data_IF_733665028813
#
_entry.id   IF_733665028813
#
_cell.length_a   1.000
_cell.length_b   1.000
_cell.length_c   1.000
_cell.angle_alpha   90.00
_cell.angle_beta   90.00
_cell.angle_gamma   90.00
#
_symmetry.space_group_name_H-M   'P 1'
#
loop_
_entity.id
_entity.type
_entity.pdbx_description
1 polymer ?
#
# COMPACT_ATOMS: atom_id res chain seq x y z
N UNK A 1 -15.20 -33.63 -28.20
CA UNK A 1 -14.96 -33.67 -26.68
C UNK A 1 -14.08 -31.69 -26.86
N UNK A 2 -15.73 -30.89 -26.69
CA UNK A 2 -15.40 -29.59 -26.88
C UNK A 2 -15.01 -28.77 -25.27
N UNK A 3 -13.74 -28.52 -25.65
CA UNK A 3 -12.88 -27.53 -24.47
C UNK A 3 -13.98 -26.49 -23.61
N UNK A 4 -14.01 -26.56 -22.88
CA UNK A 4 -15.17 -25.14 -22.03
C UNK A 4 -14.06 -24.28 -21.47
N UNK A 5 -14.07 -22.87 -22.31
CA UNK A 5 -13.17 -21.85 -21.28
C UNK A 5 -13.55 -21.20 -20.45
N UNK A 6 -12.37 -21.71 -19.42
CA UNK A 6 -12.15 -21.16 -18.28
C UNK A 6 -12.16 -19.56 -18.48
N UNK A 7 -13.29 -18.79 -18.07
CA UNK A 7 -13.76 -17.59 -18.10
C UNK A 7 -12.78 -16.71 -16.71
N UNK A 8 -11.72 -16.71 -16.70
CA UNK A 8 -10.52 -15.34 -15.51
C UNK A 8 -12.00 -14.07 -15.23
N UNK A 9 -12.18 -14.84 -14.20
CA UNK A 9 -13.06 -13.29 -13.04
C UNK A 9 -11.76 -12.51 -12.45
N UNK A 10 -11.10 -11.54 -13.24
CA UNK A 10 -10.43 -10.37 -13.02
C UNK A 10 -11.28 -9.82 -11.67
N UNK A 11 -10.77 -9.91 -10.61
CA UNK A 11 -11.55 -9.39 -9.49
C UNK A 11 -10.50 -7.78 -9.15
N UNK A 12 -11.09 -7.00 -10.14
CA UNK A 12 -10.29 -5.75 -10.33
C UNK A 12 -10.49 -5.29 -8.44
N UNK A 13 -9.95 -5.35 -7.80
CA UNK A 13 -9.52 -4.27 -6.88
C UNK A 13 -9.51 -2.56 -7.09
N UNK A 14 -10.67 -2.20 -7.38
CA UNK A 14 -10.71 -0.44 -7.30
C UNK A 14 -9.92 -0.32 -6.27
N UNK A 15 -8.92 0.21 -6.64
CA UNK A 15 -8.70 1.30 -5.54
C UNK A 15 -9.27 2.60 -5.89
N UNK A 16 -9.91 3.41 -5.20
CA UNK A 16 -10.53 4.48 -5.34
C UNK A 16 -10.06 5.02 -5.07
N UNK A 17 -8.94 5.61 -5.67
CA UNK A 17 -8.36 7.29 -5.62
C UNK A 17 -9.06 8.49 -5.20
N UNK A 18 -9.16 8.95 -3.92
CA UNK A 18 -9.69 10.60 -4.11
C UNK A 18 -9.21 11.62 -4.63
N UNK A 19 -9.60 12.17 -5.58
CA UNK A 19 -9.62 13.32 -6.45
C UNK A 19 -9.28 14.37 -5.35
N UNK A 20 -7.97 15.26 -4.62
CA UNK A 20 -7.75 16.25 -3.74
C UNK A 20 -6.50 15.65 -2.41
N UNK A 21 -6.38 14.91 -2.36
CA UNK A 21 -5.52 13.70 -1.47
C UNK A 21 -4.28 14.28 -2.06
N UNK A 22 -3.47 14.18 -0.83
CA UNK A 22 -1.75 14.84 -1.10
C UNK A 22 -1.55 12.87 -1.74
N UNK A 23 -0.68 13.20 -3.02
CA UNK A 23 -0.17 11.48 -3.55
C UNK A 23 1.53 11.75 -3.73
N UNK A 24 1.66 10.79 -2.73
CA UNK A 24 2.89 10.44 -2.95
C UNK A 24 3.97 8.91 -3.49
N UNK A 25 4.48 9.29 -4.36
CA UNK A 25 5.32 8.41 -5.31
C UNK A 25 6.05 7.59 -4.73
N UNK A 26 6.63 5.99 -4.64
CA UNK A 26 7.31 5.72 -4.29
C UNK A 26 8.11 5.40 -5.38
N UNK A 27 9.14 5.77 -5.54
CA UNK A 27 9.86 5.33 -6.95
C UNK A 27 11.09 4.70 -6.49
N UNK A 28 11.04 3.12 -6.75
CA UNK A 28 12.18 1.95 -6.89
C UNK A 28 12.59 2.23 -8.27
N UNK A 29 12.38 3.00 -9.07
CA UNK A 29 13.30 2.24 -10.68
C UNK A 29 14.05 3.91 -10.90
N UNK A 30 13.62 4.17 -10.81
CA UNK A 30 14.45 5.78 -11.50
C UNK A 30 15.96 5.48 -10.80
N UNK A 31 16.43 5.89 -12.22
CA UNK A 31 18.18 5.56 -12.06
C UNK A 31 19.02 6.67 -12.44
N UNK A 32 19.64 6.95 -11.20
CA UNK A 32 20.25 8.17 -11.29
C UNK A 32 19.93 9.66 -11.43
N UNK A 33 18.61 9.53 -10.70
CA UNK A 33 18.43 10.82 -10.17
C UNK A 33 18.73 11.63 -8.99
N UNK A 34 18.05 12.95 -8.63
CA UNK A 34 18.69 13.29 -7.29
C UNK A 34 17.29 13.67 -7.06
N UNK A 35 17.66 13.80 -5.27
CA UNK A 35 17.24 14.55 -4.44
C UNK A 35 16.94 15.82 -4.24
N UNK A 36 16.51 16.85 -3.91
CA UNK A 36 16.77 18.40 -3.64
C UNK A 36 17.93 18.63 -2.88
N UNK A 37 18.56 17.65 -2.62
CA UNK A 37 19.96 18.30 -1.99
C UNK A 37 21.60 17.42 -2.28
N UNK A 38 20.51 16.93 -3.86
CA UNK A 38 21.58 16.22 -4.66
C UNK A 38 22.22 15.52 -4.54
N UNK A 39 21.83 14.48 -3.42
CA UNK A 39 22.25 12.61 -3.47
C UNK A 39 21.35 12.13 -4.60
N UNK A 40 22.61 11.25 -5.17
CA UNK A 40 22.03 10.67 -6.19
C UNK A 40 21.56 9.24 -5.81
N UNK A 41 20.93 8.43 -6.36
CA UNK A 41 20.16 7.27 -5.69
C UNK A 41 20.12 6.25 -6.96
N UNK A 42 20.88 4.96 -6.72
CA UNK A 42 20.68 4.12 -8.18
C UNK A 42 19.64 2.89 -8.27
N UNK A 43 20.03 1.84 -8.42
CA UNK A 43 18.70 0.35 -8.04
C UNK A 43 18.91 0.44 -6.73
N UNK A 44 17.27 0.43 -6.36
CA UNK A 44 16.85 -0.48 -5.64
C UNK A 44 17.44 -2.33 -5.87
N UNK A 45 18.36 -3.18 -4.92
CA UNK A 45 18.89 -4.00 -5.52
C UNK A 45 18.20 -4.77 -4.41
N UNK A 46 17.51 -6.25 -4.69
CA UNK A 46 17.18 -6.92 -3.63
C UNK A 46 18.44 -8.18 -3.03
N UNK A 47 19.70 -7.78 -4.43
CA UNK A 47 20.55 -8.76 -3.86
C UNK A 47 21.77 -8.21 -2.49
N UNK A 48 20.90 -7.34 -2.04
CA UNK A 48 22.08 -6.31 -1.31
C UNK A 48 21.25 -7.12 0.07
N UNK A 49 19.83 -7.81 0.27
CA UNK A 49 19.42 -8.42 1.36
C UNK A 49 19.31 -10.09 1.17
N UNK A 50 20.70 -10.36 1.49
CA UNK A 50 20.96 -11.94 0.86
C UNK A 50 20.04 -12.66 2.04
N UNK A 51 19.47 -13.58 1.43
CA UNK A 51 18.48 -14.67 2.41
C UNK A 51 16.90 -14.50 1.29
N UNK A 52 16.98 -13.25 0.80
CA UNK A 52 15.47 -12.70 0.54
C UNK A 52 15.04 -13.76 -1.06
N UNK A 53 14.39 -14.29 -1.37
CA UNK A 53 14.00 -15.07 -2.37
C UNK A 53 12.80 -14.45 -3.45
N UNK A 54 12.16 -13.35 -2.75
CA UNK A 54 10.78 -13.20 -3.23
C UNK A 54 11.19 -12.22 -4.42
N UNK A 55 10.05 -12.25 -5.41
CA UNK A 55 10.24 -11.10 -6.55
C UNK A 55 10.44 -9.82 -5.94
N UNK A 56 11.34 -8.88 -7.14
CA UNK A 56 11.46 -7.57 -6.79
C UNK A 56 10.09 -6.68 -6.61
N UNK A 57 8.48 -7.26 -7.39
CA UNK A 57 7.30 -6.60 -7.62
C UNK A 57 7.11 -7.08 -6.17
N UNK A 58 6.63 -8.69 -6.00
CA UNK A 58 6.40 -8.61 -4.62
C UNK A 58 6.88 -7.75 -3.10
N UNK A 59 8.04 -7.88 -3.20
CA UNK A 59 8.87 -7.17 -2.10
C UNK A 59 8.62 -5.90 -1.97
N UNK A 60 8.21 -4.82 -3.55
CA UNK A 60 7.74 -3.30 -3.61
C UNK A 60 6.15 -3.17 -3.05
N UNK A 61 5.47 -4.24 -3.58
CA UNK A 61 4.52 -4.28 -2.98
C UNK A 61 4.03 -4.46 -1.73
N UNK A 62 4.75 -4.99 -1.23
CA UNK A 62 5.07 -5.50 0.24
C UNK A 62 4.96 -4.21 0.87
N UNK A 63 6.15 -3.19 0.76
CA UNK A 63 6.70 -1.89 0.83
C UNK A 63 5.44 -0.81 1.11
N UNK A 64 5.10 -1.05 -0.09
CA UNK A 64 3.31 0.03 -0.63
C UNK A 64 2.50 -0.27 0.66
N UNK A 65 2.54 -1.69 0.72
CA UNK A 65 1.28 -1.91 1.63
C UNK A 65 1.71 -1.68 3.19
N UNK A 66 2.95 -2.00 3.65
CA UNK A 66 3.48 -1.29 4.61
C UNK A 66 3.45 0.66 4.88
N UNK A 67 3.61 0.46 4.04
CA UNK A 67 3.65 2.68 4.03
C UNK A 67 2.01 2.89 4.39
N UNK A 68 1.66 2.21 3.16
CA UNK A 68 0.20 2.48 3.51
C UNK A 68 -0.93 2.49 5.25
N UNK A 69 -0.39 1.09 5.61
CA UNK A 69 -0.65 0.54 6.78
C UNK A 69 -0.43 1.57 8.19
N UNK A 70 0.81 2.55 7.62
CA UNK A 70 1.07 3.24 8.79
C UNK A 70 0.50 4.95 8.53
N UNK A 71 0.25 4.64 7.51
CA UNK A 71 -0.82 6.16 7.04
C UNK A 71 -2.51 6.06 7.49
N UNK A 72 -2.91 4.65 7.11
CA UNK A 72 -4.30 4.45 6.46
C UNK A 72 -4.47 3.56 7.94
N UNK A 73 -3.80 3.52 9.02
CA UNK A 73 -4.35 2.79 10.43
C UNK A 73 -5.61 3.24 11.17
N UNK A 74 -6.56 2.48 11.41
CA UNK A 74 -7.44 2.94 12.44
C UNK A 74 -7.46 2.61 13.71
N UNK A 75 -6.08 1.81 13.91
CA UNK A 75 -5.62 1.49 15.60
C UNK A 75 -5.82 2.79 16.47
N UNK A 76 -5.93 3.92 16.01
CA UNK A 76 -6.49 5.24 16.56
C UNK A 76 -7.41 5.77 17.15
N UNK A 77 -8.16 5.94 18.41
CA UNK A 77 -9.23 6.16 18.60
C UNK A 77 -9.59 6.98 18.34
N UNK A 78 -9.29 8.55 17.61
CA UNK A 78 -9.27 9.92 17.30
C UNK A 78 -9.84 9.60 15.81
N UNK A 79 -9.43 8.38 15.23
CA UNK A 79 -9.69 8.31 13.90
C UNK A 79 -10.72 7.26 13.47
N UNK A 80 -11.91 7.61 12.70
CA UNK A 80 -13.16 6.45 13.03
C UNK A 80 -13.30 5.83 11.95
N UNK A 81 -13.49 4.38 12.42
CA UNK A 81 -13.51 3.21 11.50
C UNK A 81 -13.66 3.25 9.84
N UNK A 82 -14.11 4.19 9.02
CA UNK A 82 -14.63 4.45 8.39
C UNK A 82 -13.81 5.79 7.62
N UNK A 83 -12.53 6.44 8.47
CA UNK A 83 -11.39 7.54 8.28
C UNK A 83 -10.31 6.83 8.07
N UNK A 84 -9.30 7.52 7.58
CA UNK A 84 -7.90 7.46 7.03
C UNK A 84 -7.42 8.80 6.74
N UNK A 85 -5.84 9.47 7.06
CA UNK A 85 -5.57 10.37 6.43
C UNK A 85 -5.79 11.22 5.39
N UNK A 86 -5.60 12.43 4.55
CA UNK A 86 -6.08 12.23 3.44
C UNK A 86 -4.78 12.32 2.70
N UNK A 87 -4.00 11.33 2.10
CA UNK A 87 -3.17 11.48 1.88
C UNK A 87 -3.15 9.71 1.05
N UNK A 88 -2.38 9.65 -0.03
CA UNK A 88 -2.09 8.06 -0.61
C UNK A 88 -0.79 8.13 -1.52
N UNK A 89 -0.55 6.73 -1.63
CA UNK A 89 0.80 6.52 -2.32
C UNK A 89 0.43 5.35 -3.59
N UNK A 90 1.61 5.43 -3.94
CA UNK A 90 1.81 4.83 -5.29
C UNK A 90 2.85 4.18 -5.57
N UNK A 91 3.08 3.08 -6.35
CA UNK A 91 4.71 2.58 -7.24
C UNK A 91 4.75 3.28 -8.28
N UNK A 92 5.25 4.46 -8.52
CA UNK A 92 5.69 5.21 -9.83
C UNK A 92 7.07 6.04 -9.99
N UNK A 93 7.31 6.12 -10.71
CA UNK A 93 8.56 6.81 -11.26
C UNK A 93 8.36 8.17 -11.13
N UNK A 94 9.32 8.96 -11.22
CA UNK A 94 9.76 10.43 -10.58
C UNK A 94 9.09 10.96 -12.06
N UNK A 95 9.47 10.47 -13.71
CA UNK A 95 8.80 10.77 -14.42
C UNK A 95 7.26 10.38 -14.79
N UNK A 96 6.90 9.56 -14.09
CA UNK A 96 5.26 9.22 -14.46
C UNK A 96 4.44 10.35 -14.30
N UNK A 97 3.69 10.86 -15.01
CA UNK A 97 2.84 11.74 -14.99
C UNK A 97 1.05 11.32 -14.14
N UNK A 98 0.90 12.06 -12.82
CA UNK A 98 -0.46 11.43 -11.98
C UNK A 98 -0.84 12.43 -12.07
N UNK A 99 -1.41 13.58 -12.42
CA UNK A 99 -1.72 14.76 -12.39
C UNK A 99 -3.28 14.38 -12.75
N UNK A 100 -3.19 13.92 -13.61
CA UNK A 100 -5.09 13.31 -14.00
C UNK A 100 -5.50 12.02 -12.56
N UNK A 101 -4.48 12.07 -11.84
CA UNK A 101 -4.75 11.32 -10.06
C UNK A 101 -5.45 12.57 -9.11
N UNK A 102 -4.00 12.99 -8.95
CA UNK A 102 -3.92 14.57 -8.05
C UNK A 102 -3.41 15.34 -8.35
N UNK A 103 -3.75 16.21 -8.69
CA UNK A 103 -3.29 17.69 -8.46
C UNK A 103 -1.96 17.96 -7.70
N UNK A 104 -1.65 17.96 -6.29
CA UNK A 104 -1.05 17.29 -5.38
C UNK A 104 0.09 16.28 -5.57
N UNK A 105 1.23 16.19 -6.29
CA UNK A 105 2.27 14.99 -6.13
C UNK A 105 3.52 15.00 -5.95
N UNK A 106 4.19 14.34 -5.18
CA UNK A 106 5.20 14.21 -4.72
C UNK A 106 6.41 13.07 -4.61
N UNK A 107 7.53 12.61 -4.93
CA UNK A 107 8.20 11.87 -5.66
C UNK A 107 9.20 11.78 -4.16
N UNK A 108 9.05 10.34 -3.34
CA UNK A 108 10.05 9.96 -2.53
C UNK A 108 11.04 8.99 -3.30
N UNK A 109 12.48 8.82 -3.33
CA UNK A 109 12.98 7.63 -4.02
C UNK A 109 13.79 6.75 -3.38
N UNK A 110 13.68 5.31 -3.54
CA UNK A 110 14.30 4.79 -2.87
C UNK A 110 15.51 3.80 -3.93
N UNK A 111 16.51 3.23 -3.39
CA UNK A 111 17.50 2.88 -4.09
C UNK A 111 19.13 2.56 -2.98
N UNK A 112 20.07 2.95 -3.98
CA UNK A 112 21.47 2.40 -3.36
C UNK A 112 21.61 4.02 -3.53
N UNK A 113 22.48 4.55 -2.36
CA UNK A 113 22.98 5.39 -2.72
C UNK A 113 24.25 5.85 -1.65
N UNK A 114 25.25 7.05 -1.84
CA UNK A 114 26.51 7.24 -1.65
C UNK A 114 26.45 8.08 0.13
N UNK A 115 25.28 8.03 0.84
CA UNK A 115 25.47 8.37 1.83
C UNK A 115 25.27 7.87 3.23
N UNK A 116 26.12 8.84 4.06
CA UNK A 116 25.94 7.36 5.48
C UNK A 116 24.38 7.91 6.24
N UNK A 117 24.07 7.83 6.16
CA UNK A 117 22.28 8.03 5.88
C UNK A 117 21.34 6.65 5.70
N UNK A 118 20.45 6.11 6.41
CA UNK A 118 19.20 5.22 6.04
C UNK A 118 18.26 6.14 5.16
N UNK A 119 17.89 7.32 5.63
CA UNK A 119 17.21 8.32 4.74
C UNK A 119 17.97 9.53 5.11
N UNK A 120 16.94 10.37 3.78
CA UNK A 120 16.77 12.25 4.29
C UNK A 120 15.59 12.72 3.59
N UNK A 121 14.98 13.84 4.10
CA UNK A 121 14.26 14.25 3.35
C UNK A 121 14.12 15.66 4.40
N UNK A 122 13.11 16.54 4.03
CA UNK A 122 13.29 18.00 3.69
C UNK A 122 12.08 17.71 4.96
N UNK A 123 12.88 19.15 6.02
CA UNK A 123 11.69 18.85 7.11
C UNK A 123 10.13 19.93 6.85
N UNK A 124 8.98 19.56 6.84
CA UNK A 124 7.62 20.40 6.51
C UNK A 124 7.59 20.78 5.28
N UNK A 125 8.43 20.47 3.98
CA UNK A 125 8.50 20.61 3.01
C UNK A 125 7.07 20.41 2.05
N UNK A 126 6.65 19.53 2.05
CA UNK A 126 5.41 18.71 1.18
C UNK A 126 4.19 19.50 2.42
N UNK A 127 3.80 19.62 3.40
CA UNK A 127 3.12 19.98 4.22
C UNK A 127 3.05 21.75 3.86
N UNK A 128 4.44 22.43 3.78
CA UNK A 128 3.81 23.36 3.65
C UNK A 128 3.71 24.12 2.10
N UNK A 129 3.91 23.23 1.01
CA UNK A 129 3.80 23.45 -0.36
C UNK A 129 5.21 24.07 -0.51
N UNK A 130 6.60 23.80 -0.05
CA UNK A 130 7.91 24.82 -0.24
C UNK A 130 8.83 24.35 -1.66
N UNK A 131 8.27 22.79 -1.76
CA UNK A 131 9.02 21.59 -3.20
C UNK A 131 8.10 22.13 -4.05
N UNK A 132 8.34 22.14 -5.18
CA UNK A 132 7.62 22.24 -6.70
C UNK A 132 7.48 20.95 -7.07
N UNK A 133 5.86 20.71 -7.18
CA UNK A 133 5.66 19.14 -7.88
C UNK A 133 7.07 18.70 -8.75
N UNK A 134 6.80 17.64 -8.57
CA UNK A 134 7.54 16.49 -9.19
C UNK A 134 9.28 16.57 -9.09
N UNK A 135 9.63 17.45 -7.97
CA UNK A 135 11.15 17.55 -7.33
C UNK A 135 10.75 15.81 -6.33
N UNK A 136 12.15 15.59 -6.33
CA UNK A 136 11.95 14.66 -5.72
C UNK A 136 12.97 15.34 -3.81
N UNK A 137 11.85 15.09 -2.87
CA UNK A 137 11.88 15.53 -1.57
C UNK A 137 12.62 14.97 -0.35
N UNK A 138 13.02 13.44 -1.12
CA UNK A 138 13.92 12.61 -0.29
C UNK A 138 14.02 11.06 -0.66
N UNK A 139 15.20 10.95 -0.12
CA UNK A 139 15.61 9.68 -0.42
C UNK A 139 15.99 8.61 0.32
N UNK A 140 15.50 7.40 0.46
CA UNK A 140 16.04 5.69 0.93
C UNK A 140 17.12 4.96 0.81
N UNK A 141 17.94 4.90 1.46
CA UNK A 141 19.40 4.60 0.51
C UNK A 141 19.27 2.75 0.95
N UNK A 142 18.96 2.07 0.69
CA UNK A 142 18.66 0.99 0.93
C UNK A 142 20.47 0.15 1.12
N UNK A 143 20.77 0.42 0.34
CA UNK A 143 22.31 -0.02 0.56
C UNK A 143 22.93 -0.22 2.00
N UNK A 144 22.39 1.41 2.66
CA UNK A 144 22.81 1.45 4.07
C UNK A 144 21.96 0.75 4.86
N UNK A 145 20.41 0.42 4.69
CA UNK A 145 19.95 0.32 5.33
C UNK A 145 19.97 -1.31 5.68
N UNK A 146 20.59 -2.15 4.42
CA UNK A 146 20.82 -3.88 4.54
C UNK A 146 22.50 -4.15 5.47
N UNK A 147 23.31 -2.94 4.56
CA UNK A 147 24.64 -3.09 5.36
C UNK A 147 24.58 -3.13 6.72
N UNK A 148 24.04 -2.02 7.38
CA UNK A 148 24.02 -1.37 8.53
C UNK A 148 22.63 -2.53 9.96
N UNK A 149 22.02 -2.89 9.09
CA UNK A 149 21.16 -3.71 9.75
C UNK A 149 21.29 -4.94 9.82
N UNK A 150 22.04 -5.52 8.61
CA UNK A 150 22.09 -7.37 8.74
C UNK A 150 22.32 -7.97 9.85
N UNK A 151 23.55 -7.23 11.01
CA UNK A 151 23.53 -8.21 12.13
C UNK A 151 22.68 -8.16 12.63
N UNK A 152 21.40 -7.19 12.57
CA UNK A 152 20.34 -7.28 13.55
C UNK A 152 19.01 -8.39 12.49
N UNK A 153 19.76 -8.64 11.40
CA UNK A 153 18.75 -9.72 10.79
C UNK A 153 19.32 -10.84 10.95
N UNK A 154 20.63 -10.89 11.84
CA UNK A 154 20.92 -12.43 11.78
C UNK A 154 21.86 -12.99 10.52
N UNK A 155 22.29 -12.05 9.54
CA UNK A 155 22.95 -11.67 8.24
C UNK A 155 22.16 -12.11 7.25
N UNK A 156 20.83 -12.37 7.24
CA UNK A 156 20.00 -13.05 6.34
C UNK A 156 18.66 -12.71 6.10
N UNK A 157 18.04 -12.10 5.78
CA UNK A 157 16.86 -11.12 5.76
C UNK A 157 15.74 -12.23 5.17
N UNK A 158 14.42 -11.96 5.61
CA UNK A 158 13.45 -12.41 4.95
C UNK A 158 12.45 -11.44 5.09
N UNK A 159 11.00 -11.67 4.24
CA UNK A 159 10.46 -10.56 3.41
C UNK A 159 9.91 -9.82 4.59
N UNK A 160 9.42 -10.31 6.05
CA UNK A 160 8.81 -9.28 6.62
C UNK A 160 9.75 -7.89 7.31
N UNK A 161 11.29 -8.85 7.25
CA UNK A 161 12.59 -7.58 8.36
C UNK A 161 12.72 -6.94 6.95
N UNK A 162 12.88 -7.03 5.67
CA UNK A 162 12.79 -6.37 4.59
C UNK A 162 11.86 -4.73 4.26
N UNK A 163 10.84 -5.54 4.68
CA UNK A 163 9.45 -4.67 4.45
C UNK A 163 9.74 -3.57 5.49
N UNK A 164 9.49 -4.23 6.90
CA UNK A 164 9.64 -3.05 8.14
C UNK A 164 10.39 -2.28 7.98
N UNK A 165 11.88 -2.66 7.43
CA UNK A 165 13.18 -1.41 7.34
C UNK A 165 13.25 -0.88 6.46
N UNK A 166 12.52 -0.84 5.29
CA UNK A 166 12.46 0.32 3.94
C UNK A 166 11.11 0.71 4.34
N UNK A 167 9.84 0.62 4.73
CA UNK A 167 8.73 0.73 4.78
C UNK A 167 8.38 2.34 5.97
N UNK A 168 9.15 1.29 6.85
CA UNK A 168 9.59 2.35 8.49
C UNK A 168 10.54 3.34 8.17
N UNK A 169 11.60 3.37 7.33
CA UNK A 169 12.69 4.30 6.65
C UNK A 169 11.21 5.20 5.83
N UNK A 170 10.85 4.51 4.97
CA UNK A 170 9.63 5.81 3.99
C UNK A 170 9.16 6.53 5.29
N UNK A 171 8.08 5.92 5.58
CA UNK A 171 7.25 6.51 6.15
C UNK A 171 7.70 7.28 7.66
N UNK A 172 9.03 7.36 8.16
CA UNK A 172 9.81 8.21 9.06
C UNK A 172 10.55 9.66 8.17
N UNK A 173 10.97 9.38 6.65
CA UNK A 173 11.68 10.66 5.97
C UNK A 173 10.11 11.39 5.01
N UNK A 174 9.05 10.45 5.00
CA UNK A 174 7.56 11.40 4.46
C UNK A 174 7.09 12.24 5.62
N UNK A 175 7.49 11.37 7.39
CA UNK A 175 6.59 11.85 8.33
C UNK A 175 7.24 13.29 8.58
N UNK A 176 8.98 13.22 8.19
CA UNK A 176 9.70 14.78 8.10
C UNK A 176 9.37 15.71 7.31
N UNK A 177 8.81 14.92 6.15
CA UNK A 177 8.08 15.94 4.64
C UNK A 177 7.03 16.69 5.13
N UNK A 178 6.06 15.90 6.08
CA UNK A 178 4.94 16.38 6.92
C UNK A 178 5.15 17.16 8.03
N UNK A 179 6.23 17.73 8.40
CA UNK A 179 6.34 18.41 9.74
C UNK A 179 6.52 17.32 11.11
N UNK A 180 6.85 16.13 10.70
CA UNK A 180 7.04 15.51 12.26
C UNK A 180 8.70 15.39 12.60
N UNK A 181 8.78 15.77 13.74
CA UNK A 181 10.30 15.57 14.12
C UNK A 181 10.36 14.24 15.09
N UNK A 182 11.59 13.87 15.56
CA UNK A 182 12.43 12.97 16.54
C UNK A 182 11.76 12.80 17.30
N UNK A 183 11.12 12.25 18.79
CA UNK A 183 10.70 12.01 19.91
C UNK A 183 12.38 11.45 20.77
N UNK A 184 11.97 12.05 21.99
CA UNK A 184 13.38 11.71 23.04
C UNK A 184 13.52 10.44 23.03
N UNK A 185 12.75 9.71 22.89
CA UNK A 185 12.62 8.23 23.23
C UNK A 185 11.70 7.56 22.85
N UNK A 186 11.66 6.37 23.13
CA UNK A 186 10.19 5.06 23.28
C UNK A 186 9.03 5.83 22.86
N UNK A 187 8.20 5.58 22.49
CA UNK A 187 6.88 6.07 22.12
C UNK A 187 5.29 5.23 22.16
N UNK A 188 4.50 5.26 22.77
CA UNK A 188 3.33 4.45 22.86
C UNK A 188 2.85 4.24 21.68
N UNK A 189 2.92 3.77 20.90
CA UNK A 189 2.43 2.57 19.75
C UNK A 189 1.33 1.85 18.93
N UNK A 190 1.05 1.81 18.49
CA UNK A 190 0.20 -0.06 17.94
C UNK A 190 1.13 -0.81 17.52
N UNK A 191 2.18 -0.12 17.29
CA UNK A 191 3.08 -1.58 16.30
C UNK A 191 3.83 -2.48 17.29
N UNK A 192 3.98 -3.57 16.46
CA UNK A 192 5.24 -4.31 17.59
C UNK A 192 6.32 -3.88 18.28
N UNK A 193 6.99 -2.79 17.47
CA UNK A 193 8.00 -1.61 18.33
C UNK A 193 8.24 -1.23 19.44
N UNK A 194 8.68 -1.30 20.19
CA UNK A 194 8.60 -0.21 21.47
C UNK A 194 8.54 1.12 21.35
N UNK A 195 8.78 1.52 19.63
CA UNK A 195 9.35 2.80 19.28
C UNK A 195 8.73 2.94 17.68
N UNK A 196 8.65 4.25 17.79
CA UNK A 196 7.58 4.45 16.69
C UNK A 196 8.12 4.70 15.67
N UNK A 197 7.41 5.29 14.30
CA UNK A 197 8.46 5.21 13.01
C UNK A 197 9.00 6.90 13.05
N UNK A 198 8.55 7.86 13.78
CA UNK A 198 9.68 9.04 14.30
C UNK A 198 10.96 8.70 14.70
N UNK A 199 11.27 7.70 15.59
CA UNK A 199 12.34 7.55 16.09
C UNK A 199 13.59 6.86 15.42
N UNK A 200 14.92 7.58 15.27
CA UNK A 200 15.91 7.41 15.02
C UNK A 200 17.24 7.16 15.89
N UNK A 201 18.04 6.22 15.26
CA UNK A 201 18.65 5.36 16.06
C UNK A 201 20.17 6.35 16.53
N UNK A 202 20.21 7.61 16.15
CA UNK A 202 20.82 8.76 17.11
C UNK A 202 20.84 9.22 17.93
N UNK A 203 20.78 10.31 18.82
CA UNK A 203 19.98 11.00 19.69
C UNK A 203 18.77 12.12 18.65
N UNK A 204 17.67 12.35 19.40
CA UNK A 204 17.21 12.26 20.66
C UNK A 204 16.41 11.03 20.90
N UNK A 205 16.69 10.08 19.90
CA UNK A 205 15.39 8.97 20.20
C UNK A 205 16.65 7.54 20.84
N UNK A 206 17.80 7.58 20.22
CA UNK A 206 19.03 6.62 20.17
C UNK A 206 18.08 5.11 20.07
N UNK A 207 17.18 5.02 19.40
CA UNK A 207 16.56 3.67 18.92
C UNK A 207 17.62 2.64 18.46
N UNK A 208 17.70 1.28 19.00
CA UNK A 208 18.39 0.15 18.60
C UNK A 208 18.30 -0.27 17.54
N UNK A 209 18.96 -0.79 16.78
CA UNK A 209 18.84 -1.56 15.41
C UNK A 209 18.35 -2.28 15.14
N UNK A 210 17.59 -3.15 15.90
CA UNK A 210 16.74 -4.70 16.26
C UNK A 210 15.27 -4.41 16.32
N UNK A 211 14.86 -2.59 16.48
CA UNK A 211 13.64 -2.40 16.46
C UNK A 211 13.51 -1.97 14.90
N UNK A 212 14.39 -1.52 13.88
CA UNK A 212 13.83 -1.50 13.16
C UNK A 212 13.45 -2.44 12.14
N UNK A 213 13.61 -3.44 12.34
CA UNK A 213 13.53 -4.62 11.65
C UNK A 213 11.90 -5.00 11.97
N UNK A 214 11.39 -4.64 13.17
CA UNK A 214 10.03 -4.86 13.77
C UNK A 214 8.73 -4.22 13.05
N UNK A 215 7.63 -4.41 12.99
CA UNK A 215 6.43 -3.46 12.65
C UNK A 215 6.46 -2.32 13.40
N UNK A 216 7.21 -0.92 12.72
CA UNK A 216 6.67 0.06 14.16
C UNK A 216 5.61 1.44 13.24
N UNK A 217 4.48 1.06 14.19
CA UNK A 217 3.42 2.08 14.22
C UNK A 217 4.12 3.97 14.67
N UNK A 218 3.16 5.08 13.94
CA UNK A 218 3.36 6.24 14.29
C UNK A 218 2.95 6.25 15.84
N UNK A 219 3.19 7.10 16.57
CA UNK A 219 2.78 7.50 17.94
C UNK A 219 1.80 8.20 17.91
N UNK A 220 0.54 7.98 18.97
CA UNK A 220 -0.54 8.80 18.91
C UNK A 220 -0.33 10.53 18.70
N UNK A 221 0.32 10.39 19.55
CA UNK A 221 1.25 12.43 19.16
C UNK A 221 1.49 12.71 17.71
N UNK A 222 2.09 11.71 17.08
CA UNK A 222 2.31 11.59 15.80
C UNK A 222 1.28 11.66 14.51
N UNK A 223 0.81 10.36 15.07
CA UNK A 223 -0.51 9.93 14.05
C UNK A 223 -1.85 11.73 14.17
N UNK A 224 -1.36 12.19 15.37
CA UNK A 224 -2.84 13.54 15.68
C UNK A 224 -1.86 15.04 14.95
N UNK A 225 -0.76 15.02 14.76
CA UNK A 225 -0.10 16.04 14.20
C UNK A 225 -0.16 15.65 12.79
N UNK A 226 -0.58 14.19 12.28
CA UNK A 226 -0.59 13.99 10.74
C UNK A 226 -1.89 14.23 10.66
N UNK A 227 -2.95 13.62 11.28
CA UNK A 227 -4.67 14.33 11.27
C UNK A 227 -4.45 15.55 10.92
N UNK A 228 -3.65 16.76 11.91
CA UNK A 228 -4.31 18.29 11.99
C UNK A 228 -3.78 18.56 10.40
N UNK A 229 -2.56 18.02 10.32
CA UNK A 229 -1.47 18.45 9.02
C UNK A 229 -2.17 18.63 7.41
N UNK A 230 -2.86 16.99 7.63
CA UNK A 230 -3.43 16.38 6.82
C UNK A 230 -4.84 16.21 5.76
N UNK A 231 -5.58 16.64 7.41
CA UNK A 231 -7.05 16.45 7.38
C UNK A 231 -7.35 14.63 7.60
N UNK A 232 -8.36 14.17 8.10
CA UNK A 232 -9.59 13.07 7.42
C UNK A 232 -10.11 12.76 6.54
N UNK A 233 -10.19 11.94 5.66
CA UNK A 233 -10.68 11.87 4.91
C UNK A 233 -11.91 10.38 4.80
N UNK A 234 -13.18 10.82 4.40
CA UNK A 234 -14.01 9.72 4.87
C UNK A 234 -14.21 8.16 3.86
N UNK A 235 -13.66 7.14 4.16
CA UNK A 235 -14.02 6.60 2.81
C UNK A 235 -15.02 5.83 2.64
N UNK A 236 -15.60 6.17 0.94
CA UNK A 236 -17.05 5.82 0.51
C UNK A 236 -17.10 4.24 0.71
N UNK A 237 -17.88 4.08 1.90
CA UNK A 237 -17.98 2.77 2.67
C UNK A 237 -18.95 2.29 0.76
N UNK A 238 -18.44 1.04 0.62
CA UNK A 238 -19.03 0.27 -0.52
C UNK A 238 -20.84 0.53 -0.42
N UNK A 239 -21.32 1.54 -1.26
CA UNK A 239 -22.51 1.84 -1.25
C UNK A 239 -23.33 0.30 -1.07
N UNK A 240 -24.12 0.10 -0.25
CA UNK A 240 -24.36 -1.28 0.05
C UNK A 240 -25.46 -1.47 -1.03
N UNK A 241 -25.09 -2.35 -2.24
CA UNK A 241 -25.55 -2.49 -3.17
C UNK A 241 -26.59 -3.16 -3.18
N UNK A 242 -27.80 -2.08 -3.37
CA UNK A 242 -29.21 -2.66 -3.05
C UNK A 242 -29.71 -4.42 -4.03
N UNK A 243 -29.70 -5.01 -3.25
CA UNK A 243 -29.72 -6.25 -3.89
C UNK A 243 -30.23 -6.09 -5.41
N UNK A 244 -29.38 -5.63 -6.18
CA UNK A 244 -29.75 -5.58 -7.85
C UNK A 244 -30.03 -7.20 -8.24
N UNK A 245 -30.81 -7.63 -8.44
CA UNK A 245 -31.68 -8.95 -9.39
C UNK A 245 -31.40 -9.91 -9.46
N UNK A 246 -30.46 -10.38 -8.16
CA UNK A 246 -30.32 -12.15 -7.98
C UNK A 246 -31.55 -12.92 -7.83
N UNK A 247 -32.67 -11.95 -6.82
CA UNK A 247 -34.05 -12.28 -6.56
C UNK A 247 -34.67 -12.59 -8.15
N UNK A 248 -34.37 -11.72 -9.09
CA UNK A 248 -35.34 -11.64 -10.05
C UNK A 248 -34.66 -12.57 -11.49
N UNK A 249 -33.23 -12.61 -11.73
CA UNK A 249 -32.61 -13.98 -12.12
C UNK A 249 -32.61 -15.37 -11.39
N UNK A 250 -33.21 -15.53 -10.15
CA UNK A 250 -33.64 -17.04 -9.87
C UNK A 250 -35.16 -17.24 -9.89
N UNK A 251 -35.80 -15.83 -9.92
CA UNK A 251 -37.03 -16.34 -10.64
C UNK A 251 -37.28 -16.87 -11.82
N UNK A 252 -36.37 -15.54 -12.46
CA UNK A 252 -36.10 -15.72 -14.20
C UNK A 252 -36.02 -17.14 -14.69
N UNK A 253 -34.72 -17.93 -14.22
CA UNK A 253 -34.57 -19.36 -13.93
C UNK A 253 -35.20 -20.51 -13.37
N UNK A 254 -36.02 -19.92 -12.31
CA UNK A 254 -37.11 -20.73 -12.14
C UNK A 254 -38.49 -20.72 -13.22
N UNK A 255 -38.29 -20.02 -13.53
CA UNK A 255 -40.19 -19.71 -14.72
C UNK A 255 -39.60 -20.19 -15.92
N UNK A 256 -37.96 -19.99 -16.15
CA UNK A 256 -37.34 -21.28 -17.63
C UNK A 256 -37.62 -22.26 -17.34
N UNK A 257 -37.22 -23.14 -16.28
CA UNK A 257 -37.09 -24.46 -15.96
C UNK A 257 -38.38 -25.08 -15.72
N UNK A 258 -39.27 -24.54 -15.03
CA UNK A 258 -40.76 -24.56 -14.86
C UNK A 258 -41.40 -25.08 -16.22
N UNK A 259 -41.04 -23.77 -17.42
CA UNK A 259 -41.54 -24.70 -18.73
C UNK A 259 -41.22 -25.09 -19.83
N UNK A 260 -39.66 -25.70 -18.97
CA UNK A 260 -39.17 -27.04 -19.68
C UNK A 260 -39.75 -27.83 -19.56
N UNK A 261 -40.17 -27.88 -18.16
CA UNK A 261 -40.50 -29.87 -17.55
C UNK A 261 -41.88 -29.44 -17.79
N UNK A 262 -42.70 -28.57 -18.42
CA UNK A 262 -44.47 -28.78 -19.22
C UNK A 262 -44.58 -29.59 -20.73
N UNK A 263 -43.37 -29.15 -21.64
CA UNK A 263 -42.99 -29.98 -22.26
C UNK A 263 -42.54 -31.48 -22.71
N UNK A 264 -42.44 -31.91 -21.48
CA UNK A 264 -42.17 -33.36 -21.61
C UNK A 264 -42.93 -34.17 -20.79
N UNK A 265 -44.20 -33.75 -21.26
CA UNK A 265 -45.01 -35.11 -20.47
C UNK A 265 -45.48 -36.30 -21.37
N UNK A 266 -45.22 -37.09 -21.59
CA UNK A 266 -45.77 -37.98 -22.66
C UNK A 266 -46.89 -38.36 -23.00
N UNK A 267 -47.24 -37.88 -23.96
CA UNK A 267 -48.85 -38.19 -24.32
C UNK A 267 -48.64 -40.21 -24.09
N UNK A 268 -49.06 -40.57 -23.17
CA UNK A 268 -49.43 -42.05 -23.65
C UNK A 268 -50.72 -42.21 -24.83
N UNK A 269 -50.08 -42.91 -24.98
CA UNK A 269 -50.87 -43.15 -26.96
C UNK A 269 -51.97 -43.97 -26.00
N UNK A 270 -53.63 -43.92 -26.40
CA UNK A 270 -54.27 -45.08 -26.30
C UNK A 270 -54.93 -45.16 -27.79
N UNK A 271 -54.33 -46.30 -28.53
CA UNK A 271 -54.52 -46.57 -29.41
C UNK A 271 -54.07 -47.80 -29.62
N UNK A 272 -54.35 -49.76 -29.11
CA UNK A 272 -53.79 -50.28 -29.45
C UNK A 272 -55.21 -51.39 -29.88
N UNK A 273 -56.10 -51.28 -30.81
CA UNK A 273 -57.08 -51.55 -31.31
C UNK A 273 -57.67 -51.49 -33.03
N UNK A 274 -57.74 -52.81 -33.18
CA UNK A 274 -57.96 -53.11 -34.86
C UNK A 274 -57.15 -52.87 -35.53
N UNK A 275 -56.53 -53.25 -37.03
CA UNK A 275 -57.17 -54.63 -37.59
C UNK A 275 -56.15 -55.75 -38.42
N UNK A 276 -56.71 -56.77 -37.58
CA UNK A 276 -56.74 -57.89 -38.79
C UNK A 276 -56.40 -58.38 -40.20
N UNK A 277 -55.37 -58.76 -40.21
CA UNK A 277 -55.23 -59.99 -41.08
C UNK A 277 -53.95 -60.67 -40.88
#
# INVERSE_FOLDING_TARGET
MKRINNLFLCLCLSISFHSNALLIKLDFETLGSQDMWGNITNNFELSQAPGLTESYSTVTNAILQAVRQDYYSNDYDFIGNNQQLDIDFILASVSTDVSTLDSSHYTIQIGSGSSGSFGVACFACVSSNTVAQNTIFGSVFSNNIFNWLSPSAGGSWDLTEVVNAIAGTLSHEIGHALALGHPNGAQSNPGESAWGVMATGAPPSSMPNGERLKNRAFSNTNMQSLARTLGLRTLEQPQSVPEPATIYIMLLAIFFLARARIKTRPRNVTELTTALN
#
